data_IF_632801512109
#
_entry.id   IF_632801512109
#
_cell.length_a   1.000
_cell.length_b   1.000
_cell.length_c   1.000
_cell.angle_alpha   90.00
_cell.angle_beta   90.00
_cell.angle_gamma   90.00
#
_symmetry.space_group_name_H-M   'P 1'
#
loop_
_entity.id
_entity.type
_entity.pdbx_description
1 polymer ?
#
# COMPACT_ATOMS: atom_id res chain seq x y z
N UNK A 1 -32.88 55.08 19.34
CA UNK A 1 -32.61 53.75 18.90
C UNK A 1 -31.58 53.24 18.59
N UNK A 2 -31.25 51.77 18.75
CA UNK A 2 -30.64 51.04 18.42
C UNK A 2 -29.58 51.25 17.63
N UNK A 3 -28.02 51.14 17.61
CA UNK A 3 -27.10 51.06 17.49
C UNK A 3 -26.79 49.43 16.82
N UNK A 4 -26.40 48.87 15.95
CA UNK A 4 -26.40 47.43 16.19
C UNK A 4 -24.81 47.50 15.99
N UNK A 5 -24.20 46.41 16.94
CA UNK A 5 -22.92 46.88 17.17
C UNK A 5 -22.97 44.94 16.53
N UNK A 6 -22.25 45.16 15.02
CA UNK A 6 -22.20 43.61 14.54
C UNK A 6 -20.94 43.03 14.75
N UNK A 7 -21.15 42.14 15.75
CA UNK A 7 -19.69 41.30 16.50
C UNK A 7 -19.57 40.67 15.52
N UNK A 8 -18.17 40.83 14.85
CA UNK A 8 -17.79 39.87 13.89
C UNK A 8 -17.09 38.87 14.77
N UNK A 9 -17.56 37.59 14.75
CA UNK A 9 -16.84 36.48 15.50
C UNK A 9 -15.44 35.97 14.66
N UNK A 10 -14.32 36.75 15.30
CA UNK A 10 -13.02 35.99 14.57
C UNK A 10 -12.95 34.83 14.59
N UNK A 11 -12.78 34.49 13.46
CA UNK A 11 -12.23 32.83 13.48
C UNK A 11 -11.07 32.58 14.60
N UNK A 12 -11.19 31.64 15.22
CA UNK A 12 -9.86 31.21 16.09
C UNK A 12 -9.31 30.67 14.94
N UNK A 13 -7.63 31.36 15.81
CA UNK A 13 -6.47 31.43 15.46
C UNK A 13 -5.96 30.17 14.39
N UNK A 14 -6.03 29.74 13.67
CA UNK A 14 -5.72 27.92 13.19
C UNK A 14 -4.05 28.20 14.32
N UNK A 15 -3.93 27.10 15.30
CA UNK A 15 -2.87 26.65 15.53
C UNK A 15 -1.75 26.07 14.57
N UNK A 16 -0.79 26.44 14.66
CA UNK A 16 0.56 26.54 13.98
C UNK A 16 0.81 24.87 13.78
N UNK A 17 -0.19 24.32 12.75
CA UNK A 17 0.20 22.98 12.69
C UNK A 17 1.55 22.77 12.17
N UNK A 18 1.93 21.69 12.97
CA UNK A 18 3.94 20.92 12.22
C UNK A 18 3.73 20.64 10.80
N UNK A 19 4.68 21.55 10.06
CA UNK A 19 4.60 20.89 8.70
C UNK A 19 5.89 20.09 8.93
N UNK A 20 5.41 18.76 7.77
CA UNK A 20 5.94 17.64 8.10
C UNK A 20 6.70 17.54 6.29
N UNK A 21 8.10 17.63 6.08
CA UNK A 21 9.16 17.35 5.22
C UNK A 21 8.14 18.17 3.98
N UNK A 22 7.68 19.47 4.30
CA UNK A 22 7.15 20.42 2.77
C UNK A 22 5.84 20.26 3.04
N UNK A 23 4.88 19.20 3.24
CA UNK A 23 3.79 18.97 3.57
C UNK A 23 3.04 19.74 4.41
N UNK A 24 1.63 20.70 4.39
CA UNK A 24 1.04 21.24 5.11
C UNK A 24 -0.23 20.40 5.69
N UNK A 25 -0.55 19.65 6.70
CA UNK A 25 -1.82 19.08 7.60
C UNK A 25 -2.75 19.95 6.77
N UNK A 26 -4.02 20.21 7.26
CA UNK A 26 -5.11 20.69 6.87
C UNK A 26 -5.81 20.20 8.27
N UNK A 27 -5.47 19.19 9.13
CA UNK A 27 -5.83 18.63 10.68
C UNK A 27 -4.62 18.57 11.75
N UNK A 28 -4.98 18.41 13.16
CA UNK A 28 -4.11 18.34 14.10
C UNK A 28 -3.29 16.69 13.87
N UNK A 29 -2.19 16.71 13.65
CA UNK A 29 -1.98 15.27 13.41
C UNK A 29 -0.21 15.27 14.24
N UNK A 30 -0.35 16.53 15.05
CA UNK A 30 1.06 16.02 15.82
C UNK A 30 1.20 15.61 16.73
N UNK A 31 0.10 14.43 17.32
CA UNK A 31 0.43 13.59 18.02
C UNK A 31 0.24 12.21 16.80
N UNK A 32 0.15 12.08 15.95
CA UNK A 32 0.01 11.24 15.14
C UNK A 32 1.58 10.92 14.42
N UNK A 33 2.42 12.11 14.26
CA UNK A 33 3.64 12.20 13.48
C UNK A 33 4.49 12.13 14.61
N UNK A 34 4.28 11.83 15.58
CA UNK A 34 4.83 11.27 17.37
C UNK A 34 4.70 9.98 17.39
N UNK A 35 4.26 9.42 16.79
CA UNK A 35 4.89 7.21 16.97
C UNK A 35 6.29 7.52 16.10
N UNK A 36 6.65 8.38 15.30
CA UNK A 36 8.29 7.99 15.27
C UNK A 36 9.14 7.89 16.55
N UNK A 37 8.73 8.92 17.46
CA UNK A 37 9.59 8.74 19.08
C UNK A 37 9.67 8.01 19.30
N UNK A 38 8.31 6.75 19.30
CA UNK A 38 8.07 5.34 19.72
C UNK A 38 8.69 4.28 19.30
N UNK A 39 9.36 4.63 18.58
CA UNK A 39 10.20 3.54 17.10
C UNK A 39 12.02 4.11 17.52
N UNK A 40 11.92 5.63 17.57
CA UNK A 40 13.51 5.87 18.19
C UNK A 40 13.61 5.44 19.46
N UNK A 41 12.76 5.69 20.41
CA UNK A 41 13.07 5.13 21.95
C UNK A 41 13.09 3.68 21.77
N UNK A 42 12.68 2.98 21.13
CA UNK A 42 12.62 1.77 20.35
C UNK A 42 13.95 0.88 20.16
N UNK A 43 14.27 1.96 19.61
CA UNK A 43 16.05 1.62 18.70
C UNK A 43 16.66 1.77 19.49
N UNK A 44 17.01 3.25 20.77
CA UNK A 44 17.78 3.53 21.50
C UNK A 44 17.52 1.94 22.55
N UNK A 45 16.33 1.65 22.56
CA UNK A 45 16.76 0.51 23.55
C UNK A 45 17.18 -0.65 23.18
N UNK A 46 16.96 -1.19 21.58
CA UNK A 46 17.97 -2.13 21.01
C UNK A 46 19.21 -2.06 20.65
N UNK A 47 19.80 -0.63 20.63
CA UNK A 47 21.21 -0.09 20.81
C UNK A 47 21.52 -0.61 21.77
N UNK A 48 21.10 -0.52 23.30
CA UNK A 48 21.61 -1.38 24.25
C UNK A 48 21.49 -2.42 24.71
N UNK A 49 20.77 -3.54 23.44
CA UNK A 49 20.49 -4.59 23.83
C UNK A 49 19.46 -4.92 24.88
N UNK A 50 18.70 -4.02 25.27
CA UNK A 50 17.40 -3.80 26.08
C UNK A 50 16.39 -4.50 25.21
N UNK A 51 15.92 -5.63 24.91
CA UNK A 51 14.85 -5.93 24.11
C UNK A 51 13.74 -5.56 24.72
N UNK A 52 13.26 -5.54 26.52
CA UNK A 52 12.22 -5.73 27.06
C UNK A 52 12.11 -4.02 27.03
N UNK A 53 12.50 -3.04 27.30
CA UNK A 53 12.49 -1.52 27.02
C UNK A 53 11.91 -1.43 25.94
N UNK A 54 12.66 -1.91 25.10
CA UNK A 54 11.82 -1.95 22.93
C UNK A 54 10.88 -2.32 22.77
N UNK A 55 10.81 -3.66 23.20
CA UNK A 55 9.25 -4.26 23.47
C UNK A 55 8.22 -2.92 24.00
N UNK A 56 8.74 -2.50 24.81
CA UNK A 56 8.03 -1.92 25.73
C UNK A 56 7.15 -0.45 24.66
N UNK A 57 7.86 0.12 24.51
CA UNK A 57 8.08 0.94 23.01
C UNK A 57 7.41 0.73 22.29
N UNK A 58 7.26 -0.66 21.66
CA UNK A 58 6.29 -0.99 20.58
C UNK A 58 5.30 -1.28 21.13
N UNK A 59 4.83 -2.12 22.00
CA UNK A 59 3.63 -1.90 22.62
C UNK A 59 2.78 -1.74 23.14
N UNK A 60 2.99 -0.59 24.25
CA UNK A 60 3.11 0.29 25.07
C UNK A 60 2.76 1.68 24.91
N UNK A 61 3.72 2.33 23.68
CA UNK A 61 4.38 3.60 23.28
C UNK A 61 4.42 4.37 24.50
N UNK A 62 4.25 5.79 24.07
CA UNK A 62 4.11 6.61 25.46
C UNK A 62 4.17 8.31 24.89
N UNK A 63 4.69 8.45 23.18
CA UNK A 63 4.60 9.56 22.76
C UNK A 63 3.62 10.41 21.94
N UNK A 64 3.35 8.76 21.24
CA UNK A 64 1.83 9.44 20.38
C UNK A 64 0.40 9.32 21.26
N UNK A 65 -0.16 10.34 21.31
CA UNK A 65 -1.75 9.75 22.47
C UNK A 65 -2.36 10.44 21.86
N UNK A 66 -3.61 9.49 21.98
CA UNK A 66 -4.93 10.03 21.48
C UNK A 66 -6.00 10.75 22.40
N UNK A 67 -6.60 11.65 21.64
CA UNK A 67 -7.84 12.47 22.23
C UNK A 67 -8.19 11.90 23.84
N UNK A 68 -8.50 10.45 23.55
CA UNK A 68 -8.66 9.74 24.88
C UNK A 68 -8.20 9.94 26.44
N UNK A 69 -6.13 9.95 26.08
CA UNK A 69 -5.69 9.98 26.84
C UNK A 69 -4.57 8.77 26.66
N UNK A 70 -5.19 7.78 25.99
CA UNK A 70 -4.66 6.33 25.59
C UNK A 70 -3.47 6.39 24.36
N UNK A 71 -2.59 5.83 24.56
CA UNK A 71 -1.49 5.94 23.79
C UNK A 71 -2.15 5.08 22.75
N UNK A 72 -1.67 5.28 21.43
CA UNK A 72 -1.72 4.68 19.80
C UNK A 72 -0.06 4.16 19.96
N UNK A 73 -0.39 2.49 19.62
CA UNK A 73 1.06 1.91 19.89
C UNK A 73 1.49 1.17 18.07
N UNK A 74 2.62 1.04 18.40
CA UNK A 74 3.27 0.20 16.72
C UNK A 74 2.52 -0.88 16.49
N UNK A 75 2.40 -1.78 17.81
CA UNK A 75 1.25 -2.98 18.19
C UNK A 75 -0.09 -3.06 17.53
N UNK A 76 -0.57 -2.12 18.16
CA UNK A 76 -1.63 -1.63 17.86
C UNK A 76 -2.27 -1.14 16.26
N UNK A 77 -1.35 -1.43 15.54
CA UNK A 77 -1.07 -0.92 13.87
C UNK A 77 -1.83 -1.74 13.23
N UNK A 78 -1.34 -3.25 13.89
CA UNK A 78 -1.43 -4.90 13.54
C UNK A 78 -2.23 -5.32 14.01
N UNK A 79 -2.52 -5.05 15.39
CA UNK A 79 -3.26 -6.30 16.04
C UNK A 79 -4.59 -5.08 16.48
N UNK A 80 -4.72 -4.21 16.23
CA UNK A 80 -6.30 -3.79 15.44
C UNK A 80 -6.82 -3.79 13.95
N UNK A 81 -6.03 -4.77 13.27
CA UNK A 81 -6.48 -4.71 11.65
C UNK A 81 -7.69 -5.48 11.50
N UNK A 82 -7.83 -6.50 12.22
CA UNK A 82 -9.40 -6.90 11.66
C UNK A 82 -10.23 -6.30 11.91
N UNK A 83 -11.22 -5.09 12.86
CA UNK A 83 -11.81 -4.28 13.03
C UNK A 83 -11.93 -3.14 11.86
N UNK A 84 -10.59 -2.79 11.42
CA UNK A 84 -10.63 -1.92 10.25
C UNK A 84 -10.46 -1.80 9.29
N UNK A 85 -9.40 -3.11 8.90
CA UNK A 85 -8.63 -3.16 7.17
C UNK A 85 -9.16 -4.26 6.44
N UNK A 86 -10.23 -5.13 7.44
CA UNK A 86 -10.21 -6.04 6.61
C UNK A 86 -11.12 -5.72 5.31
N UNK A 87 -11.32 -6.44 4.37
CA UNK A 87 -11.30 -5.97 3.01
C UNK A 87 -10.91 -5.04 2.12
N UNK A 88 -9.71 -4.21 2.83
CA UNK A 88 -9.11 -3.24 2.14
C UNK A 88 -8.47 -4.11 0.92
N UNK A 89 -7.95 -3.22 0.00
CA UNK A 89 -7.23 -3.83 -1.09
C UNK A 89 -5.68 -4.40 -0.45
N UNK A 90 -4.76 -3.66 -0.25
CA UNK A 90 -3.97 -3.93 0.30
C UNK A 90 -3.90 -5.04 1.62
N UNK A 91 -4.51 -4.80 2.68
CA UNK A 91 -4.21 -5.84 3.64
C UNK A 91 -4.85 -7.22 3.52
N UNK A 92 -6.05 -7.25 2.56
CA UNK A 92 -5.97 -8.69 2.19
C UNK A 92 -5.50 -9.15 1.12
N UNK A 93 -4.19 -8.27 0.19
CA UNK A 93 -2.85 -9.12 -0.12
C UNK A 93 -1.96 -9.42 0.96
N UNK A 94 -1.98 -8.79 1.93
CA UNK A 94 -0.61 -9.02 3.06
C UNK A 94 -1.11 -10.24 4.07
N UNK A 95 -2.84 -10.22 4.42
CA UNK A 95 -2.87 -11.08 5.36
C UNK A 95 -3.11 -12.04 4.27
N UNK A 96 -3.36 -12.85 3.26
CA UNK A 96 -3.80 -14.24 2.36
C UNK A 96 -2.08 -14.27 2.07
N UNK A 97 -1.05 -13.64 2.11
CA UNK A 97 0.12 -13.88 2.08
C UNK A 97 0.84 -14.86 3.27
N UNK A 98 0.92 -14.43 4.28
CA UNK A 98 0.94 -14.39 5.38
C UNK A 98 0.43 -15.51 6.57
N UNK A 99 -1.20 -15.46 5.42
CA UNK A 99 -2.21 -16.88 6.49
C UNK A 99 -2.24 -18.22 5.58
N UNK A 100 -3.10 -18.93 6.07
CA UNK A 100 -2.84 -20.13 5.44
C UNK A 100 -4.70 -19.62 4.41
N UNK A 101 -4.47 -21.26 3.45
CA UNK A 101 -5.82 -21.03 2.62
C UNK A 101 -7.14 -21.01 3.31
N UNK A 102 -7.64 -20.22 3.51
CA UNK A 102 -8.56 -19.82 4.34
C UNK A 102 -9.07 -19.76 5.45
N UNK A 103 -7.59 -18.75 6.15
CA UNK A 103 -7.61 -18.11 7.32
C UNK A 103 -6.04 -17.48 7.01
N UNK A 104 -6.48 -16.00 6.59
CA UNK A 104 -5.75 -14.87 6.39
C UNK A 104 -4.78 -14.41 7.73
N UNK A 105 -4.05 -14.02 7.62
CA UNK A 105 -3.43 -13.74 9.29
C UNK A 105 -2.98 -11.88 8.78
N UNK A 106 -4.02 -11.68 9.38
CA UNK A 106 -4.25 -10.11 9.71
C UNK A 106 -3.24 -9.18 10.42
N UNK A 107 -2.79 -10.01 11.23
CA UNK A 107 -1.88 -9.27 12.33
C UNK A 107 -0.28 -9.62 12.18
N UNK A 108 0.00 -10.20 10.82
CA UNK A 108 1.22 -10.96 10.43
C UNK A 108 2.30 -9.84 11.19
N UNK A 109 2.30 -8.32 10.67
CA UNK A 109 3.33 -7.59 11.28
C UNK A 109 3.49 -7.69 12.77
N UNK A 110 2.57 -7.61 13.30
CA UNK A 110 2.59 -8.27 14.96
C UNK A 110 3.52 -9.12 14.83
N UNK A 111 3.15 -10.70 14.61
CA UNK A 111 3.37 -11.66 14.92
C UNK A 111 5.09 -11.32 14.41
N UNK A 112 5.62 -10.91 12.97
CA UNK A 112 6.61 -10.82 12.58
C UNK A 112 7.47 -10.39 13.75
N UNK A 113 6.94 -8.72 14.37
CA UNK A 113 7.70 -8.01 15.37
C UNK A 113 7.98 -8.76 16.91
N UNK A 114 6.64 -8.55 17.22
CA UNK A 114 6.50 -9.57 18.68
C UNK A 114 7.58 -10.50 18.49
N UNK A 115 7.94 -11.97 17.48
CA UNK A 115 8.74 -12.97 17.73
C UNK A 115 9.94 -12.43 17.36
N UNK A 116 10.09 -11.19 17.05
CA UNK A 116 11.84 -10.68 16.54
C UNK A 116 11.98 -10.38 17.74
N UNK A 117 11.01 -9.41 18.42
CA UNK A 117 11.67 -8.84 19.86
C UNK A 117 12.13 -9.76 21.13
N UNK A 118 11.10 -10.20 21.06
CA UNK A 118 10.62 -11.25 22.57
C UNK A 118 12.03 -12.74 21.76
N UNK A 119 12.22 -13.13 20.99
CA UNK A 119 12.97 -13.79 20.13
C UNK A 119 12.40 -15.38 20.24
N UNK A 120 11.26 -15.16 19.40
CA UNK A 120 9.74 -16.34 20.11
C UNK A 120 9.81 -17.26 18.18
N UNK A 121 8.80 -18.11 17.99
CA UNK A 121 8.27 -18.49 17.21
C UNK A 121 9.25 -18.53 16.10
N UNK A 122 9.29 -18.22 14.88
CA UNK A 122 10.28 -18.00 13.93
C UNK A 122 11.95 -17.49 14.01
N UNK A 123 11.86 -16.98 15.25
CA UNK A 123 13.22 -16.42 15.54
C UNK A 123 13.83 -16.97 16.94
N UNK A 124 12.84 -17.99 17.43
CA UNK A 124 13.09 -18.64 18.57
C UNK A 124 14.69 -19.25 18.57
N UNK A 125 15.65 -18.72 19.10
CA UNK A 125 17.22 -19.28 19.55
C UNK A 125 17.84 -18.33 18.24
N UNK A 126 18.00 -17.36 17.42
CA UNK A 126 18.77 -16.33 16.65
C UNK A 126 19.00 -15.83 17.03
N UNK A 127 20.28 -15.11 16.39
CA UNK A 127 21.59 -14.01 17.45
C UNK A 127 20.86 -12.97 17.81
N UNK A 128 21.35 -12.47 18.71
CA UNK A 128 20.85 -11.07 19.28
C UNK A 128 20.80 -9.73 18.26
N UNK A 129 21.65 -10.07 17.98
CA UNK A 129 22.51 -8.75 16.37
C UNK A 129 21.32 -9.33 15.32
N UNK A 130 20.50 -10.31 15.22
CA UNK A 130 19.79 -10.35 13.90
C UNK A 130 18.41 -10.61 14.79
N UNK A 131 18.04 -10.59 16.23
CA UNK A 131 16.69 -10.23 16.42
C UNK A 131 16.46 -8.73 16.73
N UNK A 132 17.94 -7.89 16.42
CA UNK A 132 18.14 -6.57 17.20
C UNK A 132 17.30 -5.83 15.77
N UNK A 133 17.72 -6.37 14.92
CA UNK A 133 17.72 -6.09 13.77
C UNK A 133 15.76 -6.39 13.07
N UNK A 134 15.55 -7.28 12.91
CA UNK A 134 14.61 -7.99 13.03
C UNK A 134 13.23 -7.10 13.72
N UNK A 135 13.32 -6.88 15.08
CA UNK A 135 12.59 -5.80 15.54
C UNK A 135 12.16 -4.69 15.25
N UNK A 136 14.10 -3.94 15.05
CA UNK A 136 14.09 -3.02 14.42
C UNK A 136 13.08 -2.23 13.53
N UNK A 137 13.18 -3.13 12.65
CA UNK A 137 12.48 -3.29 11.02
C UNK A 137 11.03 -3.78 10.79
N UNK A 138 10.53 -4.63 11.60
CA UNK A 138 9.64 -5.21 11.55
C UNK A 138 8.87 -4.14 12.04
N UNK A 139 8.93 -3.13 13.07
CA UNK A 139 8.21 -2.01 13.73
C UNK A 139 7.96 -0.69 12.39
N UNK A 140 8.47 -0.61 12.01
CA UNK A 140 8.92 0.68 10.93
C UNK A 140 8.30 0.43 9.74
N UNK A 141 8.77 -0.84 9.05
CA UNK A 141 8.47 -1.53 7.57
C UNK A 141 7.27 -2.80 7.35
N UNK A 142 6.35 -3.38 8.71
CA UNK A 142 5.69 -3.62 8.48
C UNK A 142 4.36 -3.07 9.00
N UNK A 143 4.61 -2.94 10.31
CA UNK A 143 3.78 -2.30 11.22
C UNK A 143 2.92 -0.83 11.10
N UNK A 144 4.43 0.49 11.01
CA UNK A 144 3.80 1.50 10.55
C UNK A 144 3.42 1.41 8.75
N UNK A 145 4.34 0.47 8.20
CA UNK A 145 3.86 0.61 6.91
C UNK A 145 2.54 0.39 6.60
N UNK A 146 1.94 -0.55 6.90
CA UNK A 146 0.72 -1.25 6.54
C UNK A 146 -0.29 -0.04 7.01
N UNK A 147 -0.13 0.66 8.14
CA UNK A 147 -0.78 1.60 8.70
C UNK A 147 -0.90 3.12 7.76
N UNK A 148 0.15 3.59 6.91
CA UNK A 148 0.49 4.62 6.04
C UNK A 148 -0.89 4.08 5.07
N UNK A 149 -0.76 2.58 4.49
CA UNK A 149 -1.56 2.19 3.24
C UNK A 149 -3.19 2.32 4.12
N UNK A 150 -3.23 2.15 5.22
CA UNK A 150 -4.77 2.08 5.64
C UNK A 150 -4.91 3.69 5.49
N UNK A 151 -4.82 4.28 5.95
CA UNK A 151 -4.87 5.84 6.43
C UNK A 151 -5.29 6.84 4.96
N UNK A 152 -4.59 6.14 4.33
CA UNK A 152 -5.08 6.54 2.85
C UNK A 152 -5.85 5.52 2.37
N UNK A 153 -6.40 4.35 2.83
CA UNK A 153 -7.53 3.87 2.64
C UNK A 153 -8.92 4.46 2.69
N UNK A 154 -8.57 4.43 4.42
CA UNK A 154 -9.68 4.89 5.24
C UNK A 154 -10.09 6.59 5.07
N UNK A 155 -9.07 7.17 4.42
CA UNK A 155 -9.44 8.27 3.46
C UNK A 155 -10.10 8.34 2.49
N UNK A 156 -10.08 7.47 1.81
CA UNK A 156 -10.99 7.26 0.27
C UNK A 156 -12.45 6.50 1.00
N UNK A 157 -12.25 5.80 1.63
CA UNK A 157 -13.90 5.24 2.15
C UNK A 157 -14.64 6.18 3.17
N UNK A 158 -14.04 7.00 3.77
CA UNK A 158 -14.64 8.41 4.52
C UNK A 158 -15.01 9.28 3.42
N UNK A 159 -14.14 9.49 2.17
CA UNK A 159 -15.00 10.53 1.23
C UNK A 159 -15.91 10.11 0.38
N UNK A 160 -15.99 8.65 0.16
CA UNK A 160 -17.04 7.72 -0.47
C UNK A 160 -18.08 7.83 0.44
N UNK A 161 -18.03 7.45 1.53
CA UNK A 161 -19.05 7.37 2.41
C UNK A 161 -19.50 8.80 3.34
N UNK A 162 -18.82 9.63 3.43
CA UNK A 162 -19.38 10.93 3.73
C UNK A 162 -19.99 11.93 3.10
N UNK A 163 -20.09 13.22 3.98
CA UNK A 163 -21.07 14.25 2.83
C UNK A 163 -19.74 15.34 2.21
N UNK A 164 -19.80 15.28 0.45
CA UNK A 164 -18.87 15.19 -0.07
C UNK A 164 -18.62 16.55 0.09
N UNK A 165 -19.71 17.85 0.83
CA UNK A 165 -19.74 19.43 1.02
C UNK A 165 -19.00 19.35 2.50
N UNK A 166 -18.41 18.12 3.40
CA UNK A 166 -17.93 18.52 4.56
C UNK A 166 -17.25 17.24 4.82
N UNK A 167 -15.85 16.65 3.85
CA UNK A 167 -15.02 16.21 3.85
C UNK A 167 -13.78 16.05 5.02
N UNK A 168 -14.37 16.56 6.37
CA UNK A 168 -12.82 16.51 7.14
C UNK A 168 -12.71 15.32 7.30
N UNK A 169 -12.91 14.45 7.69
CA UNK A 169 -12.58 12.87 8.27
C UNK A 169 -11.43 12.36 7.16
N UNK A 170 -12.09 12.46 6.07
CA UNK A 170 -11.43 12.19 4.87
C UNK A 170 -10.05 12.60 4.96
N UNK A 171 -9.79 14.08 4.94
CA UNK A 171 -8.42 15.06 5.06
C UNK A 171 -8.03 14.77 6.17
N UNK A 172 -8.58 14.21 7.42
CA UNK A 172 -7.66 13.72 8.39
C UNK A 172 -7.26 12.73 8.63
N UNK A 173 -7.80 11.43 8.28
CA UNK A 173 -7.11 10.34 7.51
C UNK A 173 -5.67 10.17 6.44
N UNK A 174 -5.76 11.35 6.05
CA UNK A 174 -5.14 11.48 4.94
C UNK A 174 -3.91 12.41 5.35
N UNK A 175 -4.14 12.94 6.15
CA UNK A 175 -2.90 14.32 6.64
C UNK A 175 -2.31 12.42 8.15
N UNK A 176 -3.01 12.29 8.45
CA UNK A 176 -2.58 11.09 9.26
C UNK A 176 -1.12 10.40 8.52
N UNK A 177 -1.89 9.57 7.23
CA UNK A 177 -0.90 9.07 6.61
C UNK A 177 0.34 9.35 6.59
N UNK A 178 -0.05 11.04 6.04
CA UNK A 178 1.67 11.61 5.77
C UNK A 178 2.23 11.35 7.08
N UNK A 179 1.62 12.04 8.08
CA UNK A 179 2.15 12.22 9.66
C UNK A 179 3.01 10.57 10.12
N UNK A 180 2.47 9.38 9.30
CA UNK A 180 3.19 8.14 10.18
C UNK A 180 4.02 7.72 8.95
N UNK A 181 4.09 8.71 7.54
CA UNK A 181 5.03 8.07 6.67
C UNK A 181 6.44 8.75 7.10
N UNK A 182 6.17 10.55 7.26
CA UNK A 182 7.03 10.80 7.97
C UNK A 182 8.14 11.22 8.64
N UNK A 183 6.90 11.15 10.21
CA UNK A 183 6.99 11.21 11.49
C UNK A 183 7.61 12.85 11.74
N UNK A 184 7.59 13.03 13.35
CA UNK A 184 7.38 14.14 13.80
C UNK A 184 9.47 15.16 13.74
N UNK A 185 10.38 13.34 13.76
CA UNK A 185 11.69 13.96 13.96
C UNK A 185 12.65 14.39 12.53
N UNK A 186 11.33 14.27 11.16
CA UNK A 186 11.91 14.74 9.92
C UNK A 186 12.00 16.12 9.94
N UNK A 187 10.79 17.43 10.88
CA UNK A 187 10.72 18.31 11.00
C UNK A 187 10.32 18.55 9.72
N UNK A 188 10.51 20.44 9.20
CA UNK A 188 9.68 21.21 8.19
C UNK A 188 10.20 20.78 7.46
N UNK A 189 11.53 20.92 7.07
CA UNK A 189 11.94 20.58 5.32
C UNK A 189 12.48 18.98 5.03
N UNK A 190 12.15 18.50 6.08
CA UNK A 190 12.90 16.66 5.78
C UNK A 190 14.03 16.25 6.29
N UNK A 191 14.79 17.37 7.10
CA UNK A 191 16.78 17.34 7.08
C UNK A 191 17.05 16.70 8.05
N UNK A 192 15.82 16.51 8.92
CA UNK A 192 15.64 15.62 10.09
C UNK A 192 16.67 14.23 10.62
N UNK A 193 16.41 13.80 11.77
CA UNK A 193 16.68 12.75 12.33
C UNK A 193 15.18 11.61 12.02
N UNK A 194 14.81 11.62 11.69
CA UNK A 194 13.65 10.16 11.50
C UNK A 194 14.26 8.93 10.96
N UNK A 195 13.39 8.14 11.41
CA UNK A 195 12.95 6.63 11.70
C UNK A 195 12.42 5.90 10.91
N UNK A 196 11.33 6.64 10.15
CA UNK A 196 10.22 6.07 9.19
C UNK A 196 10.37 5.99 8.15
N UNK A 197 8.86 6.32 6.81
CA UNK A 197 9.77 5.42 5.93
C UNK A 197 10.57 6.87 4.52
N UNK A 198 10.13 7.94 5.38
CA UNK A 198 10.74 9.07 5.08
C UNK A 198 12.06 8.91 5.01
N UNK A 199 13.03 9.12 6.21
CA UNK A 199 14.18 8.55 6.40
C UNK A 199 14.70 7.18 5.78
N UNK A 200 14.04 6.18 5.40
CA UNK A 200 14.21 5.09 5.09
C UNK A 200 14.98 5.75 3.22
N UNK A 201 13.65 5.84 2.76
CA UNK A 201 14.04 6.36 1.47
C UNK A 201 15.37 7.37 1.33
N UNK A 202 15.08 8.25 2.15
CA UNK A 202 16.66 9.22 2.12
C UNK A 202 18.07 8.68 2.58
N UNK A 203 17.92 7.37 2.95
CA UNK A 203 19.08 6.48 3.67
C UNK A 203 19.66 5.85 2.40
N UNK A 204 18.55 5.21 1.38
CA UNK A 204 18.51 4.45 0.40
C UNK A 204 19.25 5.29 -0.71
N UNK A 205 18.51 6.24 -1.06
CA UNK A 205 18.78 7.40 -2.65
C UNK A 205 20.81 7.21 -2.59
N UNK A 206 21.18 7.49 -2.07
CA UNK A 206 22.80 7.97 -2.15
C UNK A 206 23.18 6.34 -2.36
N UNK A 207 22.88 5.42 -1.98
CA UNK A 207 23.29 4.06 -2.03
C UNK A 207 22.87 3.69 -3.48
N UNK A 208 21.66 3.94 -4.26
CA UNK A 208 21.24 3.29 -5.25
C UNK A 208 21.42 3.90 -6.80
N UNK A 209 22.24 5.37 -6.08
CA UNK A 209 22.11 6.62 -7.33
C UNK A 209 20.64 7.26 -7.62
N UNK A 210 19.94 7.00 -6.89
CA UNK A 210 18.30 7.63 -6.62
C UNK A 210 18.17 9.06 -6.04
N UNK A 211 19.22 9.76 -5.76
CA UNK A 211 19.25 11.18 -5.19
C UNK A 211 19.23 12.61 -6.22
N UNK A 212 18.56 13.47 -5.88
CA UNK A 212 18.53 14.56 -6.24
C UNK A 212 19.60 15.38 -6.01
N UNK A 213 20.24 16.27 -6.48
CA UNK A 213 21.38 17.59 -6.70
C UNK A 213 21.96 17.49 -5.46
N UNK A 214 20.92 18.38 -4.06
CA UNK A 214 21.28 18.53 -3.08
C UNK A 214 21.28 16.94 -2.31
N UNK A 215 20.81 15.95 -2.24
CA UNK A 215 20.96 14.94 -1.81
C UNK A 215 19.62 14.06 -1.31
N UNK A 216 18.60 14.79 -1.57
CA UNK A 216 17.38 14.14 -1.35
C UNK A 216 16.97 12.91 -1.93
N UNK A 217 15.92 12.07 -1.63
CA UNK A 217 15.03 11.01 -2.34
C UNK A 217 14.42 11.27 -3.78
N UNK A 218 14.74 10.58 -4.34
CA UNK A 218 13.68 11.03 -5.71
C UNK A 218 12.52 10.76 -5.63
N UNK A 219 11.97 9.65 -4.70
CA UNK A 219 11.01 8.85 -4.63
C UNK A 219 10.09 9.76 -3.50
N UNK A 220 11.19 10.40 -2.22
CA UNK A 220 10.44 11.38 -1.34
C UNK A 220 9.74 12.33 -2.31
N UNK A 221 10.66 13.35 -2.86
CA UNK A 221 9.92 14.11 -4.00
C UNK A 221 8.47 14.04 -4.36
N UNK A 222 8.46 12.60 -5.40
CA UNK A 222 7.26 11.93 -5.94
C UNK A 222 6.15 12.00 -4.76
N UNK A 223 6.65 10.96 -3.44
CA UNK A 223 5.83 10.73 -2.60
C UNK A 223 5.07 11.94 -2.04
N UNK A 224 5.70 12.93 -1.79
CA UNK A 224 5.38 14.04 -1.17
C UNK A 224 4.15 15.41 -1.83
N UNK A 225 4.72 14.56 -3.08
CA UNK A 225 3.66 15.77 -4.23
C UNK A 225 2.62 14.85 -4.51
N UNK A 226 2.51 13.32 -4.35
CA UNK A 226 1.62 12.94 -4.47
C UNK A 226 0.43 13.35 -3.11
N UNK A 227 1.29 13.11 -1.84
CA UNK A 227 0.66 13.30 -0.70
C UNK A 227 -0.26 14.72 -1.35
N UNK A 228 0.42 15.66 -1.59
CA UNK A 228 -0.02 16.99 -1.78
C UNK A 228 -1.62 17.23 -2.93
N UNK A 229 -1.06 16.15 -4.17
CA UNK A 229 -2.01 15.83 -5.21
C UNK A 229 -3.58 15.55 -4.09
N UNK A 230 -3.30 14.22 -3.78
CA UNK A 230 -4.32 13.63 -3.03
C UNK A 230 -4.91 14.36 -2.05
N UNK A 231 -4.45 14.87 -1.19
CA UNK A 231 -5.11 15.98 -0.24
C UNK A 231 -5.81 17.38 -0.64
N UNK A 232 -5.46 17.56 -2.11
CA UNK A 232 -6.22 18.92 -3.06
C UNK A 232 -7.50 17.69 -3.58
N UNK A 233 -7.05 16.57 -3.88
CA UNK A 233 -8.65 16.10 -4.23
C UNK A 233 -9.70 15.45 -3.41
N UNK A 234 -9.08 15.56 -2.56
CA UNK A 234 -9.85 14.95 -0.66
C UNK A 234 -10.78 16.14 -0.83
N UNK A 235 -10.16 17.35 -0.77
CA UNK A 235 -10.56 19.21 -0.50
C UNK A 235 -11.52 19.21 -1.71
N UNK A 236 -11.33 18.36 -2.73
CA UNK A 236 -12.12 18.53 -3.92
C UNK A 236 -13.71 17.65 -4.23
N UNK A 237 -13.85 16.55 -2.96
CA UNK A 237 -14.62 15.30 -2.89
C UNK A 237 -13.95 14.61 -4.00
N UNK A 238 -13.12 14.76 -4.81
CA UNK A 238 -12.76 13.92 -6.11
C UNK A 238 -12.53 12.15 -5.29
N UNK A 239 -13.21 11.86 -4.88
CA UNK A 239 -12.81 10.53 -3.95
C UNK A 239 -12.24 9.15 -4.68
N UNK A 240 -12.35 8.84 -5.95
CA UNK A 240 -12.43 8.06 -6.83
C UNK A 240 -10.74 8.55 -7.80
N UNK A 241 -10.26 9.59 -7.82
CA UNK A 241 -8.93 9.95 -8.22
C UNK A 241 -7.79 9.91 -7.19
N UNK A 242 -8.31 9.53 -5.84
CA UNK A 242 -7.78 9.68 -5.01
C UNK A 242 -7.31 7.91 -4.85
N UNK A 243 -7.72 7.04 -5.15
CA UNK A 243 -7.37 5.99 -5.28
C UNK A 243 -6.07 5.45 -6.20
N UNK A 244 -6.26 6.04 -7.40
CA UNK A 244 -4.75 6.01 -8.18
C UNK A 244 -3.87 6.52 -7.41
N UNK A 245 -3.83 7.93 -7.00
CA UNK A 245 -2.53 8.13 -5.74
C UNK A 245 -2.58 8.09 -4.69
N UNK A 246 -2.80 7.18 -4.29
CA UNK A 246 -2.83 5.96 -3.37
C UNK A 246 -2.01 4.88 -4.00
N UNK A 247 -2.26 4.85 -5.00
CA UNK A 247 -1.32 3.09 -5.68
C UNK A 247 -0.59 3.66 -6.15
N UNK A 248 -0.04 4.65 -6.68
CA UNK A 248 1.09 5.12 -6.81
C UNK A 248 2.35 5.39 -5.78
N UNK A 249 1.62 6.28 -4.56
CA UNK A 249 2.46 6.12 -3.29
C UNK A 249 2.68 4.78 -3.17
N UNK A 250 1.69 3.91 -3.03
CA UNK A 250 2.28 2.36 -2.37
C UNK A 250 3.40 2.08 -3.46
N UNK A 251 3.76 2.25 -4.41
CA UNK A 251 4.60 2.03 -5.04
C UNK A 251 5.74 2.35 -5.13
N UNK A 252 6.14 3.77 -4.94
CA UNK A 252 7.04 4.72 -3.95
C UNK A 252 7.40 4.35 -2.94
N UNK A 253 6.71 4.17 -1.82
CA UNK A 253 7.14 3.80 -0.59
C UNK A 253 7.38 2.29 -0.61
N UNK A 254 7.47 1.74 -1.20
CA UNK A 254 8.17 0.12 -1.99
C UNK A 254 9.11 0.37 -2.12
N UNK A 255 9.83 1.26 -3.10
CA UNK A 255 10.86 1.15 -3.78
C UNK A 255 12.09 1.25 -2.39
N UNK A 256 12.34 1.95 -2.05
CA UNK A 256 13.40 1.86 -0.29
C UNK A 256 12.77 0.86 0.38
N UNK A 257 12.55 0.12 0.33
CA UNK A 257 12.48 -1.65 0.68
C UNK A 257 12.98 -2.50 -0.17
N UNK A 258 12.83 -2.53 -1.62
CA UNK A 258 12.95 -3.25 -3.11
C UNK A 258 14.78 -2.57 -2.82
N UNK A 259 14.88 -1.70 -2.63
CA UNK A 259 16.54 -1.10 -2.58
C UNK A 259 17.36 -1.54 -1.22
N UNK A 260 16.05 -2.29 -0.18
CA UNK A 260 17.19 -2.60 0.67
C UNK A 260 17.06 -3.80 1.04
N UNK A 261 16.09 -4.61 0.23
CA UNK A 261 15.90 -6.27 -0.19
C UNK A 261 17.75 -6.52 -0.87
N UNK A 262 17.53 -5.71 -1.94
CA UNK A 262 18.87 -6.16 -3.14
C UNK A 262 19.85 -5.49 -2.68
N UNK A 263 20.02 -4.55 -1.70
CA UNK A 263 21.43 -4.43 -0.56
C UNK A 263 21.43 -5.64 -0.58
N UNK A 264 20.95 -6.12 0.69
CA UNK A 264 21.26 -6.83 1.64
C UNK A 264 21.54 -8.61 0.86
N UNK A 265 21.18 -8.60 -0.26
CA UNK A 265 21.36 -10.10 -1.09
C UNK A 265 22.37 -10.29 -1.81
N UNK A 266 22.95 -8.73 -2.18
CA UNK A 266 24.65 -8.51 -2.36
C UNK A 266 25.30 -8.64 -1.12
N UNK A 267 25.06 -8.50 -0.07
CA UNK A 267 26.13 -8.60 1.02
C UNK A 267 25.89 -9.70 1.95
N UNK A 268 24.84 -10.29 1.70
CA UNK A 268 24.66 -11.98 2.31
C UNK A 268 24.96 -12.63 1.51
N UNK A 269 25.78 -12.33 -0.17
CA UNK A 269 25.62 -13.33 -0.63
C UNK A 269 27.32 -14.26 -0.74
N UNK A 270 27.39 -15.53 0.01
CA UNK A 270 28.50 -16.05 0.33
C UNK A 270 29.84 -16.39 -0.81
N UNK A 271 29.77 -16.03 -2.31
CA UNK A 271 29.95 -15.80 -3.39
C UNK A 271 30.28 -14.46 -3.71
N UNK A 272 29.64 -13.42 -2.52
CA UNK A 272 29.86 -11.99 -3.09
C UNK A 272 31.20 -11.01 -3.06
N UNK A 273 30.90 -10.50 -3.07
CA UNK A 273 32.56 -9.06 -2.97
C UNK A 273 32.61 -8.91 -1.78
N UNK A 274 31.53 -8.59 -1.08
CA UNK A 274 31.18 -8.36 0.30
C UNK A 274 30.24 -9.01 1.62
N UNK A 275 30.66 -9.66 2.58
CA UNK A 275 30.08 -10.05 3.42
C UNK A 275 29.48 -10.17 4.71
N UNK A 276 28.50 -9.52 4.92
CA UNK A 276 27.99 -10.10 6.68
C UNK A 276 27.04 -10.78 6.79
N UNK A 277 27.20 -11.35 8.09
CA UNK A 277 26.89 -12.53 8.86
C UNK A 277 24.92 -12.48 9.24
N UNK A 278 24.82 -12.79 10.24
CA UNK A 278 23.46 -13.05 11.11
C UNK A 278 23.17 -11.64 10.86
N UNK A 279 23.25 -10.45 11.11
CA UNK A 279 23.18 -8.88 11.18
C UNK A 279 22.72 -8.63 9.51
N UNK A 280 23.21 -8.84 8.57
CA UNK A 280 23.09 -8.43 7.16
C UNK A 280 21.60 -9.02 6.11
N UNK A 281 21.77 -10.76 7.21
CA UNK A 281 20.68 -12.02 6.38
C UNK A 281 19.63 -11.00 7.45
N UNK A 282 19.37 -10.89 8.54
CA UNK A 282 18.35 -10.45 9.46
C UNK A 282 17.79 -9.10 8.81
N UNK A 283 18.92 -8.27 8.22
CA UNK A 283 18.06 -6.79 7.79
C UNK A 283 17.92 -6.81 5.94
N UNK A 284 18.14 -7.69 5.20
CA UNK A 284 17.78 -8.46 4.49
C UNK A 284 16.02 -9.43 4.34
N UNK A 285 16.25 -10.15 5.24
CA UNK A 285 14.70 -10.56 5.53
C UNK A 285 13.99 -9.85 5.93
N UNK A 286 13.86 -8.75 6.70
CA UNK A 286 12.88 -7.37 7.23
C UNK A 286 12.62 -6.77 5.93
N UNK A 287 13.46 -6.27 5.32
CA UNK A 287 12.99 -5.57 3.51
C UNK A 287 12.34 -6.60 2.88
N UNK A 288 12.68 -8.14 2.66
CA UNK A 288 12.20 -9.03 1.57
C UNK A 288 10.71 -9.67 1.61
N UNK A 289 10.45 -9.54 3.42
CA UNK A 289 9.16 -9.78 3.98
C UNK A 289 7.99 -9.08 3.88
N UNK A 290 8.36 -7.28 3.62
CA UNK A 290 7.65 -6.10 4.04
C UNK A 290 7.28 -5.93 2.40
N UNK A 291 7.76 -6.35 1.20
CA UNK A 291 7.51 -6.28 -0.15
C UNK A 291 7.17 -7.62 -0.73
N UNK A 292 7.58 -8.46 -0.15
CA UNK A 292 7.24 -10.07 -0.58
C UNK A 292 5.78 -10.30 -1.12
N UNK A 293 4.59 -9.75 -0.31
CA UNK A 293 3.36 -10.04 -0.52
C UNK A 293 2.63 -9.29 -1.95
N UNK A 294 3.57 -7.96 -2.22
CA UNK A 294 3.76 -7.31 -3.57
C UNK A 294 3.64 -8.53 -4.44
N UNK A 295 5.02 -8.69 -4.16
CA UNK A 295 5.53 -9.94 -5.28
C UNK A 295 5.02 -10.92 -5.35
N UNK A 296 3.95 -11.87 -4.73
CA UNK A 296 3.34 -12.85 -4.66
C UNK A 296 2.24 -12.65 -5.40
N UNK A 297 1.38 -11.39 -5.43
CA UNK A 297 0.22 -10.76 -6.01
C UNK A 297 0.85 -10.75 -7.46
N UNK A 298 1.87 -10.45 -8.04
CA UNK A 298 2.57 -10.69 -9.24
C UNK A 298 2.62 -11.36 -10.19
N UNK A 299 3.43 -12.48 -9.13
CA UNK A 299 4.16 -13.37 -9.77
C UNK A 299 4.34 -14.87 -8.24
N UNK A 300 4.19 -15.24 -8.11
CA UNK A 300 4.10 -16.23 -6.73
C UNK A 300 5.23 -17.21 -6.63
N UNK A 301 5.65 -17.45 -7.89
CA UNK A 301 7.14 -18.16 -8.17
C UNK A 301 8.28 -17.24 -7.90
N UNK A 302 8.22 -16.01 -7.72
CA UNK A 302 9.17 -15.17 -7.86
C UNK A 302 9.18 -14.95 -6.58
N UNK A 303 8.21 -14.77 -5.73
CA UNK A 303 8.13 -14.61 -4.64
C UNK A 303 8.48 -15.50 -3.65
N UNK A 304 8.60 -16.81 -4.81
CA UNK A 304 8.62 -18.25 -3.57
C UNK A 304 10.51 -18.26 -4.18
N UNK A 305 11.25 -17.69 -4.70
CA UNK A 305 12.49 -17.59 -5.34
C UNK A 305 13.20 -16.53 -4.47
N UNK A 306 12.72 -15.64 -4.48
CA UNK A 306 13.28 -14.08 -3.67
C UNK A 306 13.43 -14.84 -2.06
N UNK A 307 11.92 -15.29 -1.73
CA UNK A 307 12.07 -15.68 0.02
C UNK A 307 12.86 -17.18 0.04
N UNK A 308 13.27 -18.40 -0.65
CA UNK A 308 14.37 -18.89 -0.99
C UNK A 308 15.83 -18.55 -0.61
N UNK A 309 15.71 -17.39 -0.85
CA UNK A 309 17.38 -17.08 -1.27
C UNK A 309 17.34 -15.93 0.59
N UNK A 310 16.28 -14.89 0.40
CA UNK A 310 16.76 -13.73 1.77
C UNK A 310 15.63 -14.42 2.98
N UNK A 311 15.30 -16.09 2.99
CA UNK A 311 14.60 -15.64 4.63
C UNK A 311 15.73 -16.26 5.28
N UNK A 312 15.39 -15.93 6.60
CA UNK A 312 16.13 -15.80 7.85
C UNK A 312 15.30 -16.69 9.36
N UNK A 313 15.14 -17.54 9.82
CA UNK A 313 16.77 -18.21 9.86
C UNK A 313 16.44 -18.76 8.57
N UNK A 314 17.61 -18.80 7.08
CA UNK A 314 17.71 -20.16 6.22
C UNK A 314 18.38 -21.18 6.77
N UNK A 315 17.70 -22.44 6.74
CA UNK A 315 18.14 -23.62 6.56
C UNK A 315 18.89 -24.31 5.55
N UNK A 316 18.67 -23.79 4.05
CA UNK A 316 19.73 -23.62 3.26
C UNK A 316 21.05 -22.98 3.41
N UNK A 317 21.51 -22.10 3.65
CA UNK A 317 22.11 -20.74 3.99
C UNK A 317 21.65 -19.63 3.25
N UNK A 318 22.52 -18.73 3.25
CA UNK A 318 21.77 -17.55 2.33
C UNK A 318 22.07 -17.45 0.88
N UNK A 319 21.24 -16.90 0.21
CA UNK A 319 21.88 -16.66 -1.16
C UNK A 319 21.70 -18.21 -2.35
N UNK A 320 21.23 -19.22 -2.02
CA UNK A 320 21.44 -20.32 -2.62
C UNK A 320 21.29 -20.10 -4.52
N UNK A 321 20.89 -18.94 -4.85
CA UNK A 321 21.48 -19.04 -6.45
C UNK A 321 22.23 -17.93 -6.61
N UNK A 322 22.45 -16.88 -5.76
CA UNK A 322 23.23 -15.50 -5.92
C UNK A 322 22.61 -14.33 -5.92
N UNK A 323 23.11 -13.04 -5.83
CA UNK A 323 22.54 -12.06 -5.86
C UNK A 323 21.82 -11.21 -7.02
N UNK A 324 22.78 -12.05 -8.01
CA UNK A 324 22.27 -11.25 -9.48
C UNK A 324 20.74 -12.22 -9.96
N UNK A 325 20.95 -13.54 -9.35
CA UNK A 325 19.72 -14.33 -9.74
C UNK A 325 18.02 -13.62 -8.69
N UNK A 326 18.78 -13.15 -7.80
CA UNK A 326 18.21 -12.35 -6.83
C UNK A 326 17.15 -10.79 -7.30
N UNK A 327 18.07 -10.11 -7.76
CA UNK A 327 17.76 -9.17 -8.25
C UNK A 327 16.78 -9.62 -9.89
N UNK A 328 17.38 -10.20 -10.44
CA UNK A 328 16.45 -10.22 -11.81
C UNK A 328 15.57 -10.95 -11.39
N UNK A 329 15.32 -11.50 -10.31
CA UNK A 329 13.45 -11.65 -10.06
C UNK A 329 12.78 -10.89 -9.45
N UNK A 330 13.38 -9.25 -8.38
CA UNK A 330 12.82 -8.84 -8.15
C UNK A 330 12.33 -7.78 -9.37
N UNK A 331 13.42 -7.52 -10.39
CA UNK A 331 13.19 -6.93 -11.77
C UNK A 331 12.29 -7.50 -12.68
N UNK A 332 12.10 -8.74 -12.85
CA UNK A 332 10.97 -9.17 -13.55
C UNK A 332 9.39 -8.76 -13.06
N UNK A 333 9.34 -8.30 -11.75
CA UNK A 333 7.92 -7.41 -11.49
C UNK A 333 7.62 -6.74 -10.89
N UNK A 334 8.61 -5.43 -11.43
CA UNK A 334 8.58 -3.77 -11.06
C UNK A 334 7.57 -3.55 -12.24
N UNK A 335 7.43 -3.81 -13.18
CA UNK A 335 6.07 -3.40 -13.97
C UNK A 335 4.69 -3.63 -13.27
N UNK A 336 4.83 -4.54 -12.79
CA UNK A 336 3.64 -5.21 -12.13
C UNK A 336 3.02 -4.56 -10.55
N UNK A 337 4.48 -4.02 -10.16
CA UNK A 337 4.34 -3.39 -8.64
C UNK A 337 4.23 -1.73 -8.67
N UNK A 338 4.22 -1.53 -10.68
CA UNK A 338 4.05 -0.31 -10.65
C UNK A 338 5.13 0.96 -10.53
N UNK A 339 6.40 0.49 -10.27
CA UNK A 339 7.61 0.90 -10.40
C UNK A 339 8.76 1.19 -11.46
N UNK A 340 9.90 1.47 -11.43
CA UNK A 340 10.70 1.52 -13.12
C UNK A 340 11.81 1.05 -12.17
N UNK A 341 13.01 0.85 -13.56
CA UNK A 341 14.59 0.24 -13.36
C UNK A 341 15.07 1.61 -12.55
N UNK A 342 14.55 2.84 -13.17
CA UNK A 342 14.89 4.34 -12.90
C UNK A 342 14.86 4.97 -11.29
N UNK A 343 13.84 4.08 -11.14
CA UNK A 343 12.93 4.51 -9.45
C UNK A 343 13.70 3.70 -8.65
N UNK A 344 14.00 2.21 -8.78
CA UNK A 344 15.10 1.45 -8.16
C UNK A 344 16.57 1.83 -8.45
N UNK A 345 17.08 1.95 -9.54
CA UNK A 345 18.05 2.59 -9.62
C UNK A 345 19.01 0.96 -9.27
N UNK A 346 20.37 1.30 -8.82
CA UNK A 346 21.50 0.48 -8.96
C UNK A 346 22.34 0.57 -7.97
N UNK A 347 22.96 -0.31 -6.93
CA UNK A 347 23.80 -0.76 -6.13
C UNK A 347 25.11 -0.10 -6.24
N UNK A 348 25.36 1.12 -5.99
CA UNK A 348 26.70 1.68 -5.96
C UNK A 348 27.53 1.65 -5.10
N UNK A 349 28.80 1.03 -5.78
CA UNK A 349 30.08 1.24 -5.24
C UNK A 349 30.81 1.74 -4.69
N UNK A 350 30.73 3.26 -4.47
CA UNK A 350 31.10 4.30 -3.91
C UNK A 350 31.37 5.11 -4.86
N UNK A 351 32.86 5.67 -5.77
CA UNK A 351 33.08 6.52 -6.73
C UNK A 351 33.77 5.46 -7.70
N UNK A 352 33.24 4.04 -8.08
CA UNK A 352 33.77 2.58 -8.95
C UNK A 352 32.85 2.80 -9.66
N UNK A 353 31.38 3.17 -9.62
CA UNK A 353 30.63 2.89 -10.93
C UNK A 353 29.34 2.07 -9.75
N UNK A 354 28.64 0.92 -10.37
CA UNK A 354 27.91 0.57 -9.61
C UNK A 354 28.55 -1.67 -8.93
N UNK A 355 28.18 -2.09 -8.00
CA UNK A 355 28.61 -3.28 -7.76
C UNK A 355 28.42 -3.48 -8.97
N UNK A 356 29.55 -4.75 -9.77
CA UNK A 356 28.80 -5.85 -10.98
C UNK A 356 28.23 -7.03 -11.05
N UNK A 357 26.94 -6.43 -11.53
CA UNK A 357 25.41 -6.96 -11.88
C UNK A 357 24.53 -6.63 -10.80
N UNK A 358 24.79 -5.25 -10.38
CA UNK A 358 24.15 -4.33 -9.66
C UNK A 358 24.15 -2.96 -10.04
N UNK A 359 23.83 -2.79 -11.87
CA UNK A 359 23.81 -1.93 -12.09
C UNK A 359 22.54 -1.58 -12.39
N UNK A 360 21.74 -0.42 -12.86
CA UNK A 360 19.92 -0.36 -13.25
C UNK A 360 19.87 -1.34 -14.16
N UNK A 361 18.76 -1.99 -13.84
CA UNK A 361 18.00 -2.49 -15.27
C UNK A 361 17.30 -1.43 -16.64
N UNK A 362 17.08 -1.92 -17.44
CA UNK A 362 16.28 -1.14 -17.91
C UNK A 362 14.81 -1.48 -18.62
N UNK A 363 13.91 -0.46 -18.14
CA UNK A 363 12.77 -0.72 -18.71
C UNK A 363 12.24 -0.85 -19.84
N UNK A 364 11.39 -1.58 -20.02
CA UNK A 364 11.04 -1.83 -22.14
C UNK A 364 10.69 -0.65 -22.62
N UNK A 365 11.73 -0.16 -23.48
CA UNK A 365 11.05 0.91 -24.27
C UNK A 365 9.85 0.98 -24.41
N UNK A 366 8.77 2.01 -24.05
CA UNK A 366 7.50 2.58 -25.10
C UNK A 366 7.99 2.33 -26.15
N UNK A 367 7.56 1.52 -26.97
CA UNK A 367 7.87 1.92 -28.49
C UNK A 367 7.18 2.87 -29.27
N UNK A 368 7.28 4.21 -28.89
CA UNK A 368 7.26 5.34 -29.56
C UNK A 368 7.72 5.05 -31.09
N UNK A 369 6.80 4.74 -31.90
CA UNK A 369 6.97 4.58 -33.13
C UNK A 369 7.14 5.76 -34.01
N UNK A 370 8.57 6.38 -33.97
CA UNK A 370 9.35 6.95 -34.38
C UNK A 370 9.59 6.71 -35.62
N UNK A 371 8.64 6.21 -36.68
CA UNK A 371 8.98 5.53 -37.83
C UNK A 371 9.91 7.05 -38.59
N UNK A 372 10.61 7.24 -38.56
CA UNK A 372 11.39 7.98 -40.04
C UNK A 372 11.69 6.78 -40.85
N UNK A 373 11.00 6.21 -41.54
CA UNK A 373 10.92 5.69 -43.02
C UNK A 373 9.84 5.66 -43.83
N UNK A 374 9.69 6.40 -45.30
CA UNK A 374 8.73 6.79 -46.29
C UNK A 374 8.43 5.50 -46.94
N UNK A 375 6.75 4.77 -46.64
CA UNK A 375 5.94 4.43 -47.82
C UNK A 375 4.58 4.64 -47.41
N UNK A 376 4.46 4.45 -48.44
CA UNK A 376 2.20 5.32 -48.54
C UNK A 376 1.74 3.81 -48.47
N UNK A 377 1.43 4.01 -47.01
CA UNK A 377 0.03 2.84 -46.13
C UNK A 377 -1.34 3.38 -46.75
N UNK A 378 -2.05 4.01 -47.31
CA UNK A 378 -3.34 3.90 -47.35
C UNK A 378 -4.88 3.28 -47.23
N UNK A 379 -5.02 2.74 -46.24
CA UNK A 379 -6.13 1.54 -45.88
C UNK A 379 -7.04 1.92 -47.37
N UNK A 380 -7.10 0.80 -48.56
CA UNK A 380 -7.44 0.40 -49.25
C UNK A 380 -9.26 0.56 -49.21
N UNK A 381 -10.17 1.65 -50.06
CA UNK A 381 -11.45 2.64 -50.09
C UNK A 381 -12.35 0.85 -49.77
N UNK A 382 -12.03 -0.40 -50.12
CA UNK A 382 -13.31 -1.40 -49.75
C UNK A 382 -12.85 -1.73 -48.76
N UNK A 383 -11.99 -1.95 -47.70
CA UNK A 383 -12.41 -1.74 -46.20
C UNK A 383 -13.11 -1.09 -45.42
N UNK A 384 -13.04 0.55 -45.57
CA UNK A 384 -13.56 1.40 -45.24
C UNK A 384 -15.08 1.04 -45.47
N UNK A 385 -15.55 0.57 -46.88
CA UNK A 385 -16.96 0.64 -47.26
C UNK A 385 -17.13 -0.55 -46.14
N UNK A 386 -16.34 -2.09 -46.29
CA UNK A 386 -16.90 -3.11 -45.24
C UNK A 386 -17.74 -3.02 -44.36
N UNK A 387 -16.67 -1.77 -43.33
CA UNK A 387 -17.10 -1.52 -41.97
C UNK A 387 -18.45 -0.27 -42.09
N UNK A 388 -18.44 0.17 -42.32
CA UNK A 388 -19.55 1.34 -42.94
C UNK A 388 -20.73 0.37 -42.74
N UNK A 389 -20.62 -0.38 -43.75
CA UNK A 389 -22.04 -1.59 -44.12
C UNK A 389 -22.20 -2.57 -42.74
N UNK A 390 -21.62 -2.96 -42.16
CA UNK A 390 -21.37 -4.03 -40.95
C UNK A 390 -22.10 -2.84 -39.87
N UNK A 391 -21.61 -1.83 -39.53
CA UNK A 391 -22.41 -1.03 -38.63
C UNK A 391 -23.95 -0.78 -38.99
N UNK A 392 -24.13 -0.50 -40.22
CA UNK A 392 -25.75 -0.38 -40.59
C UNK A 392 -26.44 -1.18 -40.29
N UNK A 393 -26.23 -2.75 -41.01
CA UNK A 393 -26.90 -3.96 -40.30
C UNK A 393 -27.03 -4.11 -38.84
N UNK A 394 -26.11 -3.74 -38.07
CA UNK A 394 -26.27 -4.05 -36.62
C UNK A 394 -27.08 -3.05 -36.19
N UNK A 395 -26.94 -1.47 -36.23
CA UNK A 395 -28.33 -0.78 -36.43
C UNK A 395 -29.85 -1.18 -36.63
N UNK A 396 -29.92 -1.76 -37.66
CA UNK A 396 -31.14 -1.96 -38.45
C UNK A 396 -31.54 -3.69 -37.48
N UNK A 397 -30.74 -4.51 -37.04
CA UNK A 397 -31.09 -5.02 -36.02
C UNK A 397 -31.90 -5.01 -34.92
N UNK A 398 -30.97 -3.93 -34.20
CA UNK A 398 -31.17 -3.40 -33.05
C UNK A 398 -32.38 -2.77 -32.76
N UNK A 399 -32.69 -1.76 -33.98
CA UNK A 399 -34.23 -1.11 -34.46
C UNK A 399 -35.21 -2.39 -34.35
N UNK A 400 -34.82 -2.95 -35.07
CA UNK A 400 -36.25 -4.02 -35.38
C UNK A 400 -36.07 -4.75 -33.88
N UNK A 401 -35.13 -5.20 -33.08
CA UNK A 401 -35.20 -6.01 -31.48
C UNK A 401 -36.25 -5.07 -30.62
N UNK A 402 -35.49 -4.07 -30.78
CA UNK A 402 -37.05 -2.83 -30.01
C UNK A 402 -37.90 -2.35 -30.03
N UNK A 403 -38.53 -2.66 -31.69
CA UNK A 403 -39.85 -2.43 -31.85
C UNK A 403 -41.03 -3.28 -31.94
N UNK A 404 -39.92 -5.03 -31.82
CA UNK A 404 -40.33 -5.72 -31.30
C UNK A 404 -40.86 -5.96 -30.01
N UNK A 405 -40.08 -5.72 -29.31
CA UNK A 405 -40.01 -5.79 -28.09
C UNK A 405 -41.15 -4.50 -27.18
N UNK A 406 -41.68 -3.62 -27.66
CA UNK A 406 -42.72 -2.41 -27.66
C UNK A 406 -44.13 -2.92 -28.14
N UNK A 407 -44.50 -3.64 -28.81
CA UNK A 407 -45.27 -4.76 -29.50
C UNK A 407 -45.59 -5.70 -28.38
N UNK A 408 -44.99 -6.30 -28.32
CA UNK A 408 -45.00 -7.39 -26.78
C UNK A 408 -45.54 -7.03 -25.79
N UNK A 409 -44.92 -5.29 -25.42
CA UNK A 409 -45.81 -4.78 -24.13
C UNK A 409 -46.85 -4.52 -24.35
N UNK A 410 -47.16 -3.83 -25.41
CA UNK A 410 -48.48 -3.35 -25.90
C UNK A 410 -49.79 -4.53 -25.30
N UNK A 411 -49.09 -5.48 -26.19
CA UNK A 411 -50.29 -7.21 -25.79
C UNK A 411 -50.05 -7.70 -24.34
N UNK A 412 -49.72 -7.10 -23.35
CA UNK A 412 -49.45 -7.48 -22.42
C UNK A 412 -50.39 -6.71 -21.63
N UNK A 413 -50.61 -5.26 -21.68
CA UNK A 413 -51.53 -4.35 -21.35
C UNK A 413 -53.28 -4.86 -21.64
N UNK A 414 -53.02 -5.07 -22.87
CA UNK A 414 -54.55 -5.61 -23.01
C UNK A 414 -55.14 -6.81 -22.73
N UNK A 415 -53.94 -7.53 -22.28
CA UNK A 415 -54.76 -8.61 -21.37
C UNK A 415 -54.69 -8.66 -20.33
N UNK A 416 -54.72 -7.05 -19.04
CA UNK A 416 -54.73 -7.23 -18.14
C UNK A 416 -55.95 -6.50 -17.86
N UNK A 417 -56.39 -5.60 -18.90
CA UNK A 417 -58.33 -4.93 -18.79
C UNK A 417 -59.69 -5.43 -19.03
N UNK A 418 -59.17 -6.93 -18.96
CA UNK A 418 -60.58 -7.93 -18.52
C UNK A 418 -61.01 -7.95 -17.73
N UNK A 419 -61.97 -7.62 -17.58
CA UNK A 419 -63.24 -7.36 -16.36
C UNK A 419 -63.32 -9.19 -16.03
N UNK A 420 -63.06 -9.50 -14.61
CA UNK A 420 -63.25 -10.77 -14.15
C UNK A 420 -64.85 -10.90 -13.45
N UNK A 421 -65.31 -12.15 -14.54
CA UNK A 421 -66.79 -12.87 -14.44
C UNK A 421 -66.32 -13.48 -13.06
N UNK A 422 -67.55 -13.48 -12.05
CA UNK A 422 -68.43 -14.17 -11.16
C UNK A 422 -67.51 -15.60 -10.69
N UNK A 423 -67.09 -15.72 -9.45
CA UNK A 423 -66.89 -17.24 -8.97
C UNK A 423 -68.00 -18.02 -8.41
N UNK A 424 -68.48 -19.11 -8.12
CA UNK A 424 -69.27 -20.11 -7.36
C UNK A 424 -69.01 -20.97 -7.01
N UNK A 425 -68.62 -21.01 -5.32
CA UNK A 425 -68.94 -21.84 -4.61
C UNK A 425 -68.09 -23.38 -4.66
N UNK A 426 -67.74 -23.64 -3.76
CA UNK A 426 -67.37 -25.19 -2.83
C UNK A 426 -66.14 -25.24 -2.45
N UNK A 427 -65.64 -25.44 -0.79
CA UNK A 427 -66.18 -26.56 0.11
C UNK A 427 -65.43 -26.97 -0.79
N UNK A 428 -64.93 -28.80 0.45
CA UNK A 428 -64.20 -28.75 1.65
C UNK A 428 -63.09 -30.01 1.88
N UNK A 429 -63.17 -29.56 2.95
CA UNK A 429 -62.19 -30.85 4.15
C UNK A 429 -60.58 -30.90 3.46
N UNK A 430 -59.46 -31.17 4.05
CA UNK A 430 -59.22 -31.06 5.11
C UNK A 430 -58.37 -32.71 6.34
N UNK A 431 -57.19 -33.10 6.74
CA UNK A 431 -56.62 -33.97 7.41
C UNK A 431 -56.80 -34.95 7.12
N UNK A 432 -55.14 -36.39 7.12
CA UNK A 432 -54.96 -36.21 8.13
C UNK A 432 -53.49 -36.48 6.98
N UNK A 433 -52.20 -36.65 7.68
CA UNK A 433 -51.73 -37.35 8.74
C UNK A 433 -50.57 -36.47 9.04
N UNK A 434 -49.97 -37.12 9.99
CA UNK A 434 -48.02 -37.02 9.69
C UNK A 434 -47.41 -38.37 10.44
N UNK A 435 -45.71 -39.07 9.66
CA UNK A 435 -44.96 -39.23 10.93
C UNK A 435 -43.32 -39.48 9.86
N UNK A 436 -42.66 -39.98 11.14
CA UNK A 436 -41.38 -40.08 10.77
C UNK A 436 -40.41 -38.77 10.01
N UNK A 437 -38.95 -38.61 9.94
CA UNK A 437 -38.45 -39.26 11.80
C UNK A 437 -37.04 -38.17 11.30
N UNK A 438 -36.39 -37.46 12.52
CA UNK A 438 -35.79 -36.61 13.19
C UNK A 438 -34.53 -36.28 12.36
N UNK A 439 -33.48 -35.36 12.55
CA UNK A 439 -33.41 -34.19 13.58
C UNK A 439 -33.68 -32.93 13.39
#
# INVERSE_FOLDING_TARGET
MLALLALSAASPARADQDVLAGFSPNTDVTQHSRIDLDQKNMETALAADDFMTAYRWYSVGGNSVKGSGANRTIQGFSTGAVPKMVGSKWMEVYARYHGTQGAPMYNYADVFTSDACLGQGQFAGVDQVAKKELCKKGSAYQNVWMYVVWEMQDAIDDCLGGDLSNNGAAVHAWDEAVAFYVGSLEGTDGSGAGVLGYALAEKRAPQFGTANSDGSAIVNAEVMDLFKDGQSKLLAGKCAEVETVRDKIVAQITVPLVQGALRYALLTDPAGPIRQGAKGQAEGWAFAIAVLPQINRCNPTVAAEIRENLQYPNPQGPMVDGYRYVKQQFESVYSCMGITCDSVGGLLNGNEGYFDGMEPCRDPSSSSSSNNDDDDDKLSGGAVAGIVIAVFVVLAALGGAAFWCGRRHEKHQTLLDQPKGKAVGGSSVMEEQKAQSAV
#
